data_IF_865093396436
#
_entry.id   IF_865093396436
#
_cell.length_a   1.000
_cell.length_b   1.000
_cell.length_c   1.000
_cell.angle_alpha   90.00
_cell.angle_beta   90.00
_cell.angle_gamma   90.00
#
_symmetry.space_group_name_H-M   'P 1'
#
loop_
_entity.id
_entity.type
_entity.pdbx_description
1 polymer ?
#
# COMPACT_ATOMS: atom_id res chain seq x y z
N UNK A 1 -13.97 11.83 25.50
CA UNK A 1 -14.47 10.99 24.22
C UNK A 1 -14.29 12.04 23.03
N UNK A 2 -13.05 12.33 22.34
CA UNK A 2 -12.56 13.57 21.70
C UNK A 2 -12.02 13.06 20.44
N UNK A 3 -12.76 13.00 19.52
CA UNK A 3 -12.39 13.01 17.93
C UNK A 3 -11.93 14.45 17.91
N UNK A 4 -10.56 14.10 17.88
CA UNK A 4 -10.42 15.80 17.32
C UNK A 4 -10.34 15.39 15.76
N UNK A 5 -10.97 16.07 14.95
CA UNK A 5 -11.01 16.72 13.67
C UNK A 5 -9.71 17.14 13.44
N UNK A 6 -8.65 16.02 12.85
CA UNK A 6 -7.14 16.68 12.43
C UNK A 6 -7.92 17.83 10.85
N UNK A 7 -7.43 18.95 11.49
CA UNK A 7 -7.12 19.72 9.84
C UNK A 7 -6.57 18.75 8.84
N UNK A 8 -7.05 19.16 7.55
CA UNK A 8 -6.57 18.35 6.40
C UNK A 8 -5.27 19.45 6.56
N UNK A 9 -4.38 18.60 7.23
CA UNK A 9 -2.54 18.52 6.81
C UNK A 9 -2.33 18.32 5.74
N UNK A 10 -1.93 18.95 4.94
CA UNK A 10 -1.65 18.91 3.39
C UNK A 10 -0.95 17.51 3.22
N UNK A 11 -1.48 16.58 2.89
CA UNK A 11 -1.03 14.98 3.04
C UNK A 11 0.28 14.93 2.62
N UNK A 12 0.90 14.11 3.66
CA UNK A 12 2.19 14.15 3.75
C UNK A 12 2.73 13.30 2.65
N UNK A 13 3.97 13.01 2.31
CA UNK A 13 4.50 12.51 1.09
C UNK A 13 4.19 10.70 1.44
N UNK A 14 4.22 10.24 2.69
CA UNK A 14 3.65 9.08 3.41
C UNK A 14 2.42 9.05 2.77
N UNK A 15 1.31 9.59 3.35
CA UNK A 15 0.27 9.86 2.84
C UNK A 15 -0.26 9.67 1.49
N UNK A 16 0.29 10.54 0.51
CA UNK A 16 0.08 10.43 -0.71
C UNK A 16 0.62 8.97 -1.26
N UNK A 17 1.47 8.26 -1.11
CA UNK A 17 2.21 6.93 -1.31
C UNK A 17 1.16 6.17 -0.46
N UNK A 18 0.99 6.26 0.85
CA UNK A 18 -0.15 4.87 0.96
C UNK A 18 -1.58 4.98 0.95
N UNK A 19 -2.22 6.46 0.35
CA UNK A 19 -3.45 6.58 -0.59
C UNK A 19 -3.26 6.63 -1.20
N UNK A 20 -1.80 6.02 -2.63
CA UNK A 20 -2.03 5.49 -3.88
C UNK A 20 -1.77 3.98 -3.53
N UNK A 21 -1.36 3.24 -2.50
CA UNK A 21 -1.18 1.75 -2.79
C UNK A 21 -2.65 1.41 -2.41
N UNK A 22 -3.05 1.96 -1.42
CA UNK A 22 -4.85 1.95 -0.68
C UNK A 22 -5.53 1.65 -2.38
N UNK A 23 -5.72 2.55 -3.23
CA UNK A 23 -6.19 2.66 -4.61
C UNK A 23 -6.20 1.53 -5.34
N UNK A 24 -4.94 0.77 -5.16
CA UNK A 24 -4.43 -0.18 -6.25
C UNK A 24 -5.16 -1.28 -5.69
N UNK A 25 -4.99 -1.43 -4.38
CA UNK A 25 -5.51 -2.55 -3.63
C UNK A 25 -6.95 -2.47 -4.09
N UNK A 26 -7.42 -1.57 -3.71
CA UNK A 26 -9.16 -1.60 -3.51
C UNK A 26 -9.11 -1.49 -4.85
N UNK A 27 -8.74 -1.34 -6.07
CA UNK A 27 -9.55 -1.39 -7.68
C UNK A 27 -10.28 -2.68 -7.97
N UNK A 28 -11.14 -2.63 -8.52
CA UNK A 28 -12.23 -3.91 -8.59
C UNK A 28 -11.49 -4.69 -9.51
N UNK A 29 -10.63 -4.50 -10.30
CA UNK A 29 -9.47 -5.74 -10.79
C UNK A 29 -8.12 -6.31 -9.95
N UNK A 30 -7.80 -5.48 -8.68
CA UNK A 30 -6.92 -6.17 -8.17
C UNK A 30 -7.96 -7.05 -7.05
N UNK A 31 -9.23 -6.58 -6.69
CA UNK A 31 -10.03 -7.55 -5.34
C UNK A 31 -10.58 -8.53 -6.08
N UNK A 32 -11.13 -8.57 -7.69
CA UNK A 32 -11.16 -9.46 -8.55
C UNK A 32 -10.13 -10.43 -8.41
N UNK A 33 -9.19 -10.42 -8.61
CA UNK A 33 -8.12 -10.92 -8.79
C UNK A 33 -7.27 -11.33 -7.36
N UNK A 34 -8.02 -10.95 -6.34
CA UNK A 34 -6.79 -10.65 -5.31
C UNK A 34 -5.32 -10.75 -5.19
N UNK A 35 -5.12 -9.78 -5.81
CA UNK A 35 -3.51 -9.30 -6.19
C UNK A 35 -3.65 -8.01 -6.56
N UNK A 36 -2.49 -7.05 -6.13
CA UNK A 36 -2.59 -5.98 -6.45
C UNK A 36 -0.57 -5.50 -6.51
N UNK A 37 -0.47 -5.29 -8.30
CA UNK A 37 1.06 -4.92 -8.09
C UNK A 37 1.30 -3.70 -7.88
N UNK A 38 2.24 -3.12 -7.17
CA UNK A 38 2.22 -2.00 -6.51
C UNK A 38 4.16 -1.73 -7.13
N UNK A 39 4.57 -0.31 -6.92
CA UNK A 39 6.02 -0.17 -7.10
C UNK A 39 6.43 0.90 -6.56
N UNK A 40 7.63 1.43 -5.69
CA UNK A 40 8.18 2.83 -5.87
C UNK A 40 8.25 3.65 -7.13
N UNK A 41 7.39 5.22 -6.80
CA UNK A 41 7.73 5.66 -8.36
C UNK A 41 9.04 6.69 -8.09
N UNK A 42 9.52 7.41 -8.96
CA UNK A 42 10.56 7.97 -8.54
C UNK A 42 10.89 9.36 -7.87
N UNK A 43 9.56 10.07 -7.04
CA UNK A 43 9.55 11.08 -6.70
C UNK A 43 9.51 10.63 -4.82
N UNK A 44 9.75 9.24 -4.86
CA UNK A 44 9.35 8.70 -3.24
C UNK A 44 10.29 8.48 -2.86
N UNK A 45 10.17 9.15 -1.29
CA UNK A 45 11.15 8.53 0.10
C UNK A 45 11.13 7.16 -0.09
N UNK A 46 12.79 6.07 -0.05
CA UNK A 46 12.93 4.86 -0.07
C UNK A 46 12.96 4.64 1.38
N UNK A 47 12.73 5.26 2.70
CA UNK A 47 12.37 5.17 3.69
C UNK A 47 11.04 5.00 4.60
N UNK A 48 9.94 5.73 3.78
CA UNK A 48 8.29 5.91 3.41
C UNK A 48 8.11 4.79 2.78
N UNK A 49 9.02 4.28 1.87
CA UNK A 49 8.18 2.88 0.45
C UNK A 49 8.72 1.63 1.78
N UNK A 50 9.77 1.50 2.33
CA UNK A 50 10.28 0.56 3.05
C UNK A 50 9.36 0.52 4.70
N UNK A 51 8.93 1.15 5.32
CA UNK A 51 8.10 1.48 5.90
C UNK A 51 6.64 0.77 5.59
N UNK A 52 6.42 1.34 5.20
CA UNK A 52 4.96 0.42 4.14
C UNK A 52 5.24 -0.49 3.86
N UNK A 53 5.82 -1.17 3.18
CA UNK A 53 6.63 -2.67 3.27
C UNK A 53 6.11 -3.82 4.58
N UNK A 54 6.76 -3.37 5.44
CA UNK A 54 6.71 -3.42 6.37
C UNK A 54 5.58 -3.67 7.45
N UNK A 55 4.95 -2.32 7.43
CA UNK A 55 3.56 -2.26 7.78
C UNK A 55 2.63 -3.25 6.95
N UNK A 56 2.88 -3.89 5.69
CA UNK A 56 2.08 -4.77 4.88
C UNK A 56 2.61 -6.09 5.33
N UNK A 57 3.88 -6.35 5.51
CA UNK A 57 4.29 -8.25 6.04
C UNK A 57 3.71 -8.16 7.10
N UNK A 58 3.97 -7.34 7.86
CA UNK A 58 3.85 -7.40 9.26
C UNK A 58 2.16 -7.87 9.40
N UNK A 59 1.37 -7.35 8.59
CA UNK A 59 -0.24 -8.02 8.73
C UNK A 59 -0.76 -9.29 8.71
N UNK A 60 0.26 -10.27 8.22
CA UNK A 60 -0.06 -11.70 7.59
C UNK A 60 -1.04 -12.23 6.71
N UNK A 61 -1.69 -11.34 6.49
CA UNK A 61 -2.88 -11.20 5.39
C UNK A 61 -2.59 -11.10 3.83
N UNK A 62 -1.12 -10.39 3.67
CA UNK A 62 -0.89 -10.18 2.51
C UNK A 62 0.75 -10.88 2.36
N UNK A 63 0.58 -11.17 1.09
CA UNK A 63 1.69 -12.07 0.74
C UNK A 63 2.57 -10.82 0.16
N UNK A 64 4.05 -10.67 0.08
CA UNK A 64 4.58 -10.03 -0.68
C UNK A 64 5.44 -10.60 -1.36
N UNK A 65 5.19 -10.54 -2.92
CA UNK A 65 6.22 -11.29 -4.51
C UNK A 65 6.66 -10.09 -4.87
N UNK A 66 8.07 -10.10 -4.42
CA UNK A 66 9.39 -9.08 -5.63
C UNK A 66 8.85 -9.58 -6.55
N UNK A 67 9.00 -8.60 -7.80
CA UNK A 67 9.19 -8.97 -9.34
C UNK A 67 10.96 -8.69 -9.21
N UNK A 68 11.07 -9.14 -10.65
CA UNK A 68 13.11 -8.58 -11.39
C UNK A 68 12.63 -7.57 -12.01
N UNK A 69 11.76 -6.46 -12.55
CA UNK A 69 11.37 -5.05 -12.37
C UNK A 69 11.70 -4.14 -11.25
N UNK A 70 11.85 -4.92 -10.17
CA UNK A 70 11.42 -4.39 -9.10
C UNK A 70 10.14 -3.97 -8.14
N UNK A 71 9.42 -4.26 -8.95
CA UNK A 71 7.69 -4.09 -8.54
C UNK A 71 7.41 -5.11 -7.52
N UNK A 72 6.58 -4.58 -6.87
CA UNK A 72 6.34 -6.04 -5.78
C UNK A 72 4.85 -6.35 -5.55
N UNK A 73 4.27 -7.49 -6.09
CA UNK A 73 3.47 -8.01 -6.26
C UNK A 73 2.66 -8.44 -4.88
N UNK A 74 1.54 -7.65 -4.34
CA UNK A 74 0.56 -7.97 -2.93
C UNK A 74 0.09 -9.20 -3.60
N UNK A 75 -0.32 -10.04 -2.79
CA UNK A 75 -1.53 -11.13 -2.67
C UNK A 75 -2.53 -11.54 -1.46
N UNK A 76 -3.53 -11.77 -1.74
CA UNK A 76 -4.35 -11.75 -0.21
C UNK A 76 -5.26 -13.10 -0.42
N UNK A 77 -5.51 -13.72 0.50
CA UNK A 77 -6.71 -14.74 0.22
C UNK A 77 -8.23 -13.25 0.12
N UNK A 78 -8.88 -13.64 -0.84
CA UNK A 78 -10.09 -13.37 -0.18
C UNK A 78 -10.96 -14.59 0.23
N UNK A 79 -11.06 -14.10 1.64
CA UNK A 79 -11.47 -15.43 2.77
C UNK A 79 -12.77 -15.25 1.68
N UNK A 80 -13.03 -16.68 1.50
CA UNK A 80 -13.94 -17.51 0.96
C UNK A 80 -15.40 -17.54 1.70
#
# INVERSE_FOLDING_TARGET
MNHTASIPALPTAYDLLNTRIQRIIHAPAAQQACQACISRLPGEDEGDWAHLLEDLDRSSQWLLDPQRDGSIVLRWSSAA
#
